data_IF_140725789933
#
_entry.id   IF_140725789933
#
_cell.length_a   1.000
_cell.length_b   1.000
_cell.length_c   1.000
_cell.angle_alpha   90.00
_cell.angle_beta   90.00
_cell.angle_gamma   90.00
#
_symmetry.space_group_name_H-M   'P 1'
#
loop_
_entity.id
_entity.type
_entity.pdbx_description
1 polymer ?
#
# COMPACT_ATOMS: atom_id res chain seq x y z
N UNK A 1 25.85 -9.48 3.32
CA UNK A 1 25.91 -9.26 4.62
C UNK A 1 27.19 -8.54 5.25
N UNK A 2 27.94 -9.02 4.52
CA UNK A 2 29.60 -8.33 5.27
C UNK A 2 30.46 -7.34 5.39
N UNK A 3 29.40 -6.14 5.28
CA UNK A 3 29.78 -5.07 5.37
C UNK A 3 29.54 -4.32 6.43
N UNK A 4 28.38 -5.34 6.88
CA UNK A 4 27.29 -5.09 8.14
C UNK A 4 28.08 -5.61 9.17
N UNK A 5 28.83 -4.24 10.58
CA UNK A 5 29.43 -4.40 11.90
C UNK A 5 28.39 -5.57 12.52
N UNK A 6 29.05 -6.86 13.15
CA UNK A 6 28.29 -7.91 14.16
C UNK A 6 27.56 -7.49 14.92
N UNK A 7 28.22 -6.15 15.80
CA UNK A 7 27.39 -5.44 16.47
C UNK A 7 26.09 -5.22 16.42
N UNK A 8 25.39 -4.84 15.01
CA UNK A 8 24.45 -3.94 14.56
C UNK A 8 23.36 -5.33 14.64
N UNK A 9 21.75 -5.05 14.95
CA UNK A 9 21.04 -5.47 14.85
C UNK A 9 20.42 -5.65 13.30
N UNK A 10 20.54 -6.73 12.64
CA UNK A 10 20.49 -6.82 10.93
C UNK A 10 18.55 -7.43 11.11
N UNK A 11 17.69 -6.26 10.74
CA UNK A 11 16.58 -7.13 10.22
C UNK A 11 16.39 -6.94 8.64
N UNK A 12 15.73 -8.03 8.14
CA UNK A 12 15.54 -8.64 6.31
C UNK A 12 13.97 -8.70 6.05
N UNK A 13 13.16 -7.80 5.95
CA UNK A 13 11.64 -7.56 5.58
C UNK A 13 10.99 -7.60 3.95
N UNK A 14 10.22 -8.19 4.08
CA UNK A 14 9.36 -8.21 2.61
C UNK A 14 9.03 -9.64 2.03
N UNK A 15 8.26 -9.45 0.99
CA UNK A 15 7.47 -10.45 -0.20
C UNK A 15 9.05 -11.41 -0.60
N UNK A 16 8.94 -12.39 -0.66
CA UNK A 16 10.10 -13.31 -0.97
C UNK A 16 9.29 -14.72 -1.53
N UNK A 17 8.02 -14.33 -1.75
CA UNK A 17 6.98 -15.46 -2.48
C UNK A 17 7.61 -16.86 -2.22
N UNK A 18 8.07 -17.05 -0.82
CA UNK A 18 8.41 -18.27 -0.16
C UNK A 18 7.73 -18.63 0.74
N UNK A 19 7.33 -19.86 0.47
CA UNK A 19 6.26 -21.01 1.43
C UNK A 19 7.34 -21.66 2.31
N UNK A 20 7.57 -21.71 3.52
CA UNK A 20 8.39 -22.56 4.87
C UNK A 20 7.59 -23.49 5.30
N UNK A 21 8.20 -24.96 4.85
CA UNK A 21 7.79 -25.91 5.62
C UNK A 21 8.08 -25.97 7.46
N UNK A 22 7.72 -27.30 7.74
CA UNK A 22 7.86 -28.00 9.29
C UNK A 22 9.03 -29.10 9.19
N UNK A 23 9.96 -28.98 7.78
CA UNK A 23 11.41 -29.59 7.78
C UNK A 23 12.33 -29.59 8.88
N UNK A 24 12.75 -30.61 8.82
CA UNK A 24 14.05 -30.97 9.99
C UNK A 24 15.42 -30.09 9.41
N UNK A 25 15.49 -30.52 7.86
CA UNK A 25 16.63 -29.69 7.10
C UNK A 25 16.88 -28.33 7.44
N UNK A 26 15.60 -27.64 8.06
CA UNK A 26 15.54 -26.05 7.92
C UNK A 26 15.24 -25.73 9.62
N UNK A 27 15.37 -26.05 10.95
CA UNK A 27 14.74 -26.49 11.79
C UNK A 27 16.33 -25.48 12.42
N UNK A 28 16.78 -25.05 12.32
CA UNK A 28 18.08 -23.95 12.23
C UNK A 28 17.85 -22.71 11.67
N UNK A 29 17.05 -22.69 11.20
CA UNK A 29 16.65 -21.20 10.59
C UNK A 29 14.93 -21.11 10.79
N UNK A 30 14.18 -21.83 10.34
CA UNK A 30 12.99 -21.89 10.35
C UNK A 30 12.17 -22.41 11.64
N UNK A 31 11.19 -21.42 12.54
CA UNK A 31 10.23 -22.35 13.10
C UNK A 31 9.57 -23.21 13.28
N UNK A 32 8.62 -23.65 13.95
CA UNK A 32 7.33 -24.59 14.21
C UNK A 32 6.42 -24.22 13.84
N UNK A 33 6.34 -22.81 13.62
CA UNK A 33 4.76 -21.89 13.82
C UNK A 33 4.83 -21.25 12.27
N UNK A 34 4.73 -22.42 11.29
CA UNK A 34 4.44 -21.59 10.11
C UNK A 34 3.55 -22.49 9.69
N UNK A 35 2.46 -21.41 8.91
CA UNK A 35 1.91 -22.16 8.22
C UNK A 35 1.52 -22.73 6.99
N UNK A 36 3.17 -23.84 6.50
CA UNK A 36 2.79 -24.49 5.54
C UNK A 36 3.21 -26.22 6.02
N UNK A 37 3.51 -27.15 5.92
CA UNK A 37 3.97 -28.67 5.69
C UNK A 37 4.85 -28.39 4.95
N UNK A 38 5.32 -28.40 3.99
CA UNK A 38 6.17 -28.24 3.47
C UNK A 38 6.63 -26.40 2.32
N UNK A 39 8.07 -26.99 2.50
CA UNK A 39 8.82 -25.75 1.69
C UNK A 39 8.72 -25.55 0.24
N UNK A 40 8.51 -25.26 -0.37
CA UNK A 40 8.43 -24.57 -1.62
C UNK A 40 9.94 -24.03 -2.09
N UNK A 41 10.41 -24.19 -3.64
CA UNK A 41 11.48 -23.53 -3.88
C UNK A 41 12.32 -22.63 -3.69
N UNK A 42 11.60 -21.52 -3.50
CA UNK A 42 11.90 -20.25 -3.01
C UNK A 42 12.00 -20.57 -1.61
N UNK A 43 11.38 -21.04 -0.54
CA UNK A 43 11.57 -21.35 0.48
C UNK A 43 13.14 -22.25 0.22
N UNK A 44 13.20 -23.15 0.22
CA UNK A 44 14.81 -23.32 0.19
C UNK A 44 15.59 -22.56 -0.25
N UNK A 45 15.55 -21.83 -1.58
CA UNK A 45 16.22 -21.02 -1.32
C UNK A 45 16.78 -19.62 -0.28
N UNK A 46 15.88 -19.09 0.52
CA UNK A 46 15.51 -18.45 1.72
C UNK A 46 16.26 -19.07 2.42
N UNK A 47 15.71 -20.43 2.75
CA UNK A 47 16.63 -20.71 4.21
C UNK A 47 18.20 -20.85 3.59
N UNK A 48 18.86 -21.66 2.33
CA UNK A 48 20.08 -21.33 2.27
C UNK A 48 20.50 -19.62 2.20
N UNK A 49 20.08 -19.03 1.99
CA UNK A 49 20.42 -17.23 2.29
C UNK A 49 20.20 -17.10 3.39
N UNK A 50 19.29 -17.75 4.24
CA UNK A 50 19.26 -17.31 5.85
C UNK A 50 20.59 -18.60 6.26
N UNK A 51 20.62 -19.43 6.25
CA UNK A 51 21.76 -20.13 6.61
C UNK A 51 23.20 -19.60 6.29
N UNK A 52 23.63 -19.42 5.33
CA UNK A 52 24.56 -18.89 4.80
C UNK A 52 25.03 -17.52 5.81
N UNK A 53 24.10 -16.10 5.90
CA UNK A 53 24.41 -15.54 6.71
C UNK A 53 24.07 -15.18 7.92
N UNK A 54 23.36 -16.69 8.51
CA UNK A 54 23.41 -16.45 10.30
C UNK A 54 22.33 -15.87 10.50
N UNK A 55 20.83 -15.91 9.77
CA UNK A 55 19.75 -15.26 9.70
C UNK A 55 18.90 -16.72 9.95
N UNK A 56 17.93 -15.67 11.10
CA UNK A 56 16.86 -17.10 11.75
C UNK A 56 15.26 -15.93 10.69
N UNK A 57 14.02 -16.75 10.61
CA UNK A 57 13.03 -16.47 9.84
C UNK A 57 12.21 -16.22 11.12
N UNK A 58 11.90 -15.40 11.43
CA UNK A 58 11.35 -15.21 12.82
C UNK A 58 9.72 -15.25 12.91
N UNK A 59 9.39 -15.08 11.44
CA UNK A 59 7.62 -14.68 10.90
C UNK A 59 6.99 -16.29 11.45
N UNK A 60 8.05 -17.32 11.57
CA UNK A 60 8.17 -19.01 11.81
C UNK A 60 8.06 -19.40 13.30
N UNK A 61 8.70 -18.14 14.34
CA UNK A 61 9.60 -19.11 15.47
C UNK A 61 8.38 -18.76 16.51
N UNK A 62 7.09 -18.00 16.75
CA UNK A 62 6.17 -17.58 18.11
C UNK A 62 5.09 -18.25 17.40
N UNK A 63 4.44 -19.14 18.32
CA UNK A 63 3.12 -19.56 18.85
C UNK A 63 2.44 -18.04 18.76
N UNK A 64 1.16 -17.53 18.36
CA UNK A 64 0.04 -16.99 18.80
C UNK A 64 -1.07 -17.83 19.27
N UNK A 65 -1.50 -17.39 20.29
CA UNK A 65 -3.02 -17.47 21.10
C UNK A 65 -3.65 -16.75 20.48
N UNK A 66 -5.25 -17.51 19.78
CA UNK A 66 -5.99 -17.01 19.43
C UNK A 66 -6.75 -15.81 20.48
N UNK A 67 -6.58 -14.33 19.33
CA UNK A 67 -7.12 -12.89 19.71
C UNK A 67 -8.25 -12.61 18.90
N UNK A 68 -9.61 -12.49 19.52
CA UNK A 68 -10.81 -12.35 19.03
C UNK A 68 -11.21 -11.58 18.13
N UNK A 69 -11.33 -12.29 16.54
CA UNK A 69 -12.53 -11.59 15.76
C UNK A 69 -13.53 -10.34 15.81
N UNK A 70 -13.21 -8.99 15.47
CA UNK A 70 -14.13 -7.98 15.82
C UNK A 70 -13.47 -7.34 14.43
N UNK A 71 -13.53 -6.85 13.40
CA UNK A 71 -13.84 -6.04 12.57
C UNK A 71 -14.59 -6.03 11.51
N UNK A 72 -13.95 -7.61 10.89
CA UNK A 72 -14.85 -7.79 9.45
C UNK A 72 -14.66 -9.59 9.09
N UNK A 73 -16.09 -10.00 9.19
CA UNK A 73 -16.13 -11.26 8.69
C UNK A 73 -17.63 -11.20 8.08
N UNK A 74 -18.18 -11.66 7.46
CA UNK A 74 -19.35 -11.95 6.55
C UNK A 74 -19.67 -13.55 6.88
N UNK A 75 -21.06 -13.41 7.81
CA UNK A 75 -21.52 -15.11 8.18
C UNK A 75 -21.31 -15.77 7.20
N UNK A 76 -20.88 -17.53 7.63
CA UNK A 76 -20.80 -18.23 6.95
C UNK A 76 -21.95 -19.03 6.43
N UNK A 77 -22.90 -19.32 5.51
CA UNK A 77 -23.78 -20.01 5.55
C UNK A 77 -23.98 -21.38 5.94
N UNK A 78 -22.98 -22.00 5.94
CA UNK A 78 -22.29 -23.20 6.28
C UNK A 78 -22.06 -23.22 8.36
N UNK A 79 -22.44 -24.04 9.49
CA UNK A 79 -21.36 -24.64 10.07
C UNK A 79 -20.34 -25.32 9.94
N UNK A 80 -18.84 -25.05 10.42
CA UNK A 80 -18.43 -26.36 10.67
C UNK A 80 -18.33 -26.81 11.61
N UNK A 81 -17.45 -27.94 11.83
CA UNK A 81 -17.18 -28.86 13.08
C UNK A 81 -16.03 -27.79 13.51
N UNK A 82 -16.22 -28.13 15.22
CA UNK A 82 -15.53 -27.57 16.01
C UNK A 82 -14.08 -26.99 15.85
N UNK A 83 -13.67 -28.78 15.20
CA UNK A 83 -11.88 -28.43 15.46
C UNK A 83 -11.47 -28.30 14.01
N UNK A 84 -12.41 -28.02 12.89
CA UNK A 84 -11.88 -26.76 11.41
C UNK A 84 -12.30 -25.29 12.44
N UNK A 85 -12.78 -24.97 13.16
CA UNK A 85 -13.09 -23.17 13.21
C UNK A 85 -12.12 -23.12 14.26
N UNK A 86 -11.20 -24.41 14.88
CA UNK A 86 -10.11 -23.72 16.44
C UNK A 86 -8.79 -23.81 14.81
N UNK A 87 -8.75 -24.47 14.11
CA UNK A 87 -8.01 -24.52 13.41
C UNK A 87 -7.56 -23.14 12.40
N UNK A 88 -8.65 -22.66 12.13
CA UNK A 88 -8.90 -21.52 11.17
C UNK A 88 -8.57 -20.23 12.10
N UNK A 89 -8.57 -20.42 13.56
CA UNK A 89 -8.52 -19.51 14.16
C UNK A 89 -7.26 -18.61 14.53
N UNK A 90 -6.08 -19.73 14.97
CA UNK A 90 -4.81 -19.77 15.14
C UNK A 90 -4.09 -19.37 14.00
N UNK A 91 -4.78 -19.52 12.50
CA UNK A 91 -3.72 -19.30 11.54
C UNK A 91 -3.60 -18.02 10.93
N UNK A 92 -4.81 -16.78 11.38
CA UNK A 92 -5.19 -15.63 11.22
C UNK A 92 -3.73 -14.39 11.22
N UNK A 93 -3.05 -14.46 12.06
CA UNK A 93 -1.87 -13.83 12.33
C UNK A 93 -0.77 -14.76 11.46
N UNK A 94 -0.66 -15.60 10.93
CA UNK A 94 0.61 -16.30 10.24
C UNK A 94 0.16 -15.98 8.66
N UNK A 95 -0.70 -16.28 7.62
CA UNK A 95 -1.54 -15.52 6.26
C UNK A 95 -1.18 -14.28 6.42
N UNK A 96 -0.12 -13.57 5.44
CA UNK A 96 0.24 -12.78 4.85
C UNK A 96 -0.39 -12.54 3.30
N UNK A 97 -1.03 -13.15 2.85
CA UNK A 97 -1.79 -12.86 1.59
C UNK A 97 -2.91 -14.28 1.58
N UNK A 98 -3.83 -13.83 0.65
CA UNK A 98 -5.13 -14.21 0.58
C UNK A 98 -5.36 -14.40 -1.31
N UNK A 99 -5.93 -15.11 -1.63
CA UNK A 99 -6.11 -15.26 -2.69
C UNK A 99 -7.55 -14.63 -3.14
N UNK A 100 -7.86 -13.97 -4.54
CA UNK A 100 -8.90 -13.27 -5.21
C UNK A 100 -10.20 -14.05 -4.79
N UNK A 101 -9.94 -15.55 -4.62
CA UNK A 101 -11.48 -15.82 -4.58
C UNK A 101 -11.32 -16.56 -2.95
N UNK A 102 -11.00 -16.02 -1.80
CA UNK A 102 -10.75 -16.33 -0.69
C UNK A 102 -10.63 -18.07 -0.10
N UNK A 103 -9.97 -18.94 -1.01
CA UNK A 103 -9.88 -20.38 -0.52
C UNK A 103 -8.68 -20.65 -0.49
N UNK A 104 -7.59 -19.35 -0.26
CA UNK A 104 -6.32 -20.04 0.31
C UNK A 104 -5.63 -19.11 0.36
N UNK A 105 -4.97 -19.35 2.11
CA UNK A 105 -3.98 -18.43 2.85
C UNK A 105 -2.87 -18.82 2.80
N UNK A 106 -1.76 -17.75 2.48
CA UNK A 106 -0.13 -18.32 2.19
C UNK A 106 0.20 -16.92 3.61
N UNK A 107 1.13 -17.64 3.72
CA UNK A 107 2.36 -16.79 4.73
C UNK A 107 3.14 -17.25 3.31
N UNK A 108 4.08 -15.61 2.73
CA UNK A 108 4.86 -15.73 2.20
C UNK A 108 5.88 -14.24 2.21
N UNK A 109 5.48 -13.71 3.22
CA UNK A 109 5.97 -12.47 3.48
C UNK A 109 7.03 -12.70 4.96
N UNK A 110 8.59 -12.51 5.00
CA UNK A 110 8.96 -13.25 6.03
C UNK A 110 9.55 -12.20 6.76
N UNK A 111 10.15 -12.02 8.10
CA UNK A 111 11.05 -11.57 8.78
C UNK A 111 12.27 -12.45 9.04
N UNK A 112 13.34 -11.98 8.68
CA UNK A 112 14.91 -12.55 9.31
C UNK A 112 15.28 -11.21 10.29
N UNK A 113 16.51 -11.97 11.24
CA UNK A 113 17.19 -11.25 12.10
C UNK A 113 18.88 -12.13 12.01
N UNK A 114 19.14 -11.73 12.43
CA UNK A 114 20.91 -12.46 13.15
C UNK A 114 20.44 -13.51 13.89
N UNK A 115 21.02 -14.37 14.09
CA UNK A 115 20.74 -15.84 14.14
C UNK A 115 21.17 -15.43 16.12
N UNK A 116 22.49 -14.96 16.13
CA UNK A 116 22.67 -14.23 17.46
C UNK A 116 22.28 -13.28 18.12
N UNK A 117 20.82 -12.68 17.56
CA UNK A 117 20.29 -11.54 18.26
C UNK A 117 18.76 -11.66 18.00
N UNK A 118 18.35 -13.26 17.40
CA UNK A 118 16.79 -13.74 17.37
C UNK A 118 15.94 -13.57 18.65
N UNK A 119 16.74 -13.15 20.20
CA UNK A 119 15.95 -13.31 21.31
C UNK A 119 15.60 -12.04 22.00
N UNK A 120 16.46 -10.88 21.34
CA UNK A 120 15.97 -9.41 21.10
C UNK A 120 14.33 -9.41 20.62
N UNK A 121 14.03 -10.24 19.61
CA UNK A 121 12.69 -10.06 18.99
C UNK A 121 11.37 -11.48 19.96
N UNK A 122 10.64 -10.30 20.35
CA UNK A 122 9.79 -10.84 21.10
C UNK A 122 8.61 -11.49 20.64
N UNK A 123 8.48 -10.72 19.31
CA UNK A 123 6.79 -11.24 18.78
C UNK A 123 7.24 -10.77 17.32
N UNK A 124 6.60 -11.58 16.16
CA UNK A 124 6.20 -11.13 14.94
C UNK A 124 4.64 -11.12 14.59
N UNK A 125 4.06 -10.29 14.28
CA UNK A 125 2.68 -10.68 13.57
C UNK A 125 2.30 -10.08 11.85
N UNK A 126 1.31 -10.70 11.92
CA UNK A 126 0.78 -10.11 10.25
C UNK A 126 -0.75 -9.58 11.30
N UNK A 127 -0.56 -8.00 10.31
CA UNK A 127 -1.85 -7.14 10.93
C UNK A 127 -2.47 -6.64 10.11
N UNK A 128 -3.85 -7.00 10.24
CA UNK A 128 -5.32 -7.13 9.43
C UNK A 128 -5.69 -5.43 9.50
N UNK A 129 -6.01 -5.04 8.14
CA UNK A 129 -6.14 -3.47 7.96
C UNK A 129 -5.14 -2.25 8.77
N UNK A 130 -5.38 -0.92 8.01
CA UNK A 130 -6.06 -0.35 7.43
C UNK A 130 -5.50 -0.78 5.50
N UNK A 131 -6.82 -0.87 5.00
CA UNK A 131 -6.36 -1.17 3.20
C UNK A 131 -6.39 0.27 2.63
N UNK A 132 -5.44 0.53 2.23
CA UNK A 132 -5.41 2.00 1.19
C UNK A 132 -5.00 1.59 -0.22
N UNK A 133 -5.92 0.71 -0.84
CA UNK A 133 -5.87 -0.21 -2.32
C UNK A 133 -4.55 0.16 -2.84
N UNK A 134 -3.58 0.20 -2.39
CA UNK A 134 -1.95 -0.53 -2.82
C UNK A 134 -1.22 -1.73 -2.65
N UNK A 135 -0.33 -1.85 -3.41
CA UNK A 135 0.16 -3.33 -3.30
C UNK A 135 1.37 -2.80 -2.37
N UNK A 136 1.42 -2.53 -1.31
CA UNK A 136 2.93 -2.18 -0.84
C UNK A 136 2.48 -1.96 1.04
N UNK A 137 3.00 -2.64 1.70
CA UNK A 137 2.62 -2.75 3.80
C UNK A 137 2.84 -0.85 3.88
N UNK A 138 2.36 -0.36 4.84
CA UNK A 138 2.49 0.50 5.83
C UNK A 138 3.50 0.13 6.39
N UNK A 139 4.54 1.55 6.24
CA UNK A 139 5.29 1.16 7.48
C UNK A 139 5.54 2.42 8.17
N UNK A 140 4.86 1.90 9.48
CA UNK A 140 4.96 2.70 10.69
C UNK A 140 6.17 3.73 11.09
N UNK A 141 6.49 4.76 10.94
CA UNK A 141 7.29 5.71 12.06
C UNK A 141 6.84 6.03 13.42
N UNK A 142 6.97 5.09 14.32
CA UNK A 142 6.43 5.11 15.99
C UNK A 142 6.82 6.37 16.65
N UNK A 143 8.14 6.97 16.37
CA UNK A 143 8.09 8.71 16.73
C UNK A 143 7.24 9.59 16.22
N UNK A 144 6.86 9.87 14.78
CA UNK A 144 5.93 10.64 14.42
C UNK A 144 4.34 10.22 14.59
N UNK A 145 4.07 9.06 14.79
CA UNK A 145 2.76 8.60 15.39
C UNK A 145 2.62 8.68 16.72
N UNK A 146 3.71 8.61 17.89
CA UNK A 146 3.56 9.01 19.03
C UNK A 146 3.13 10.39 19.07
N UNK A 147 4.38 11.40 18.46
CA UNK A 147 4.32 12.86 18.17
C UNK A 147 2.32 13.52 17.83
N UNK A 148 2.10 12.30 16.37
CA UNK A 148 0.76 12.87 16.11
C UNK A 148 -0.12 12.70 17.25
N UNK A 149 -0.48 11.32 17.57
CA UNK A 149 -1.23 10.87 18.94
C UNK A 149 -1.51 12.00 19.92
N UNK A 150 -0.10 12.66 20.49
CA UNK A 150 -0.14 13.28 21.74
C UNK A 150 -0.47 14.71 21.30
N UNK A 151 0.13 15.25 19.77
CA UNK A 151 -0.50 16.73 19.45
C UNK A 151 -2.61 16.28 18.76
N UNK A 152 -2.54 15.28 18.62
CA UNK A 152 -4.23 15.08 18.16
C UNK A 152 -4.83 15.00 19.45
N UNK A 153 -4.78 14.20 20.59
CA UNK A 153 -4.91 14.39 21.86
C UNK A 153 -5.26 15.96 22.71
N UNK A 154 -4.08 16.64 22.52
CA UNK A 154 -4.25 18.12 23.06
C UNK A 154 -5.05 18.99 22.05
N UNK A 155 -5.51 18.65 21.04
CA UNK A 155 -6.41 19.46 20.32
C UNK A 155 -7.74 19.03 20.50
N UNK A 156 -7.89 17.69 20.55
CA UNK A 156 -9.44 17.42 20.71
C UNK A 156 -10.00 17.71 22.28
N UNK A 157 -9.29 18.19 23.14
CA UNK A 157 -9.55 18.56 24.51
C UNK A 157 -9.63 19.46 24.69
N UNK A 158 -9.55 20.71 24.04
CA UNK A 158 -9.88 22.41 23.92
C UNK A 158 -10.77 22.42 22.98
N UNK A 159 -11.16 21.17 22.55
CA UNK A 159 -12.59 21.67 21.92
C UNK A 159 -13.92 21.64 22.61
N UNK A 160 -14.48 23.16 22.53
CA UNK A 160 -15.40 23.33 23.20
C UNK A 160 -16.80 22.45 22.53
N UNK A 161 -17.41 21.67 23.63
CA UNK A 161 -18.66 21.20 22.62
C UNK A 161 -19.28 22.23 21.60
N UNK A 162 -20.26 21.52 21.07
CA UNK A 162 -21.40 22.40 20.08
C UNK A 162 -22.58 21.77 20.28
N UNK A 163 -23.25 22.45 19.77
CA UNK A 163 -25.00 22.26 19.80
C UNK A 163 -24.92 21.35 18.61
N UNK A 164 -24.51 22.16 17.49
CA UNK A 164 -24.63 21.77 16.19
C UNK A 164 -23.70 20.51 15.99
N UNK A 165 -24.30 19.16 15.14
CA UNK A 165 -23.51 17.86 14.89
C UNK A 165 -22.07 18.30 13.79
N UNK A 166 -22.74 18.98 12.80
CA UNK A 166 -21.94 19.53 11.64
C UNK A 166 -20.62 20.54 11.97
N UNK A 167 -21.22 21.11 13.12
CA UNK A 167 -19.88 21.99 13.53
C UNK A 167 -18.95 21.51 14.44
N UNK A 168 -19.62 20.32 15.29
CA UNK A 168 -18.68 19.64 16.37
C UNK A 168 -17.92 18.75 15.23
N UNK A 169 -18.36 18.17 13.96
CA UNK A 169 -17.56 17.86 13.50
C UNK A 169 -16.43 18.16 12.51
N UNK A 170 -16.88 19.23 12.30
CA UNK A 170 -15.65 20.34 11.56
C UNK A 170 -14.60 20.59 12.72
N UNK A 171 -15.33 20.55 13.97
CA UNK A 171 -14.36 20.87 14.82
C UNK A 171 -12.94 19.78 14.72
N UNK A 172 -13.35 18.13 14.83
CA UNK A 172 -13.11 17.46 14.94
C UNK A 172 -12.77 17.03 13.75
N UNK A 173 -12.67 17.13 12.79
CA UNK A 173 -11.86 16.90 11.05
C UNK A 173 -10.82 18.46 11.03
N UNK A 174 -11.05 19.66 11.66
CA UNK A 174 -10.14 20.15 11.84
C UNK A 174 -9.00 20.07 12.62
N UNK A 175 -8.84 19.64 14.03
CA UNK A 175 -8.36 19.11 15.13
C UNK A 175 -6.89 17.71 14.46
N UNK A 176 -7.52 16.60 13.49
CA UNK A 176 -7.39 15.86 12.85
C UNK A 176 -6.25 16.58 11.86
N UNK A 177 -6.54 17.28 11.14
CA UNK A 177 -6.28 18.00 10.02
C UNK A 177 -4.42 18.71 10.10
N UNK A 178 -5.03 19.36 11.93
CA UNK A 178 -3.95 20.57 12.31
C UNK A 178 -2.75 19.49 13.20
N UNK A 179 -3.56 18.67 13.47
CA UNK A 179 -2.00 17.97 14.05
C UNK A 179 -1.28 16.87 13.19
N UNK A 180 -2.11 16.54 12.05
CA UNK A 180 -1.47 16.22 10.86
C UNK A 180 -0.42 17.08 10.37
N UNK A 181 -0.85 17.82 9.94
CA UNK A 181 0.21 19.27 9.53
C UNK A 181 1.15 19.48 10.81
N UNK A 182 1.39 19.52 11.39
CA UNK A 182 2.63 19.87 12.75
C UNK A 182 3.04 18.61 12.46
N UNK A 183 2.85 17.74 12.95
CA UNK A 183 3.80 16.61 13.17
C UNK A 183 4.38 15.54 11.93
N UNK A 184 3.40 15.30 10.97
CA UNK A 184 3.42 14.43 9.68
C UNK A 184 4.16 15.56 8.60
N UNK A 185 3.56 16.34 8.42
CA UNK A 185 3.98 17.56 7.30
C UNK A 185 3.02 17.47 6.11
N UNK A 186 3.11 17.90 5.39
CA UNK A 186 2.68 17.82 3.89
C UNK A 186 3.85 17.60 3.01
N UNK A 187 3.63 16.35 2.30
CA UNK A 187 4.56 16.04 1.04
C UNK A 187 3.90 16.91 -0.08
N UNK A 188 4.85 18.27 -0.49
CA UNK A 188 4.50 18.46 -1.96
C UNK A 188 4.43 17.40 -2.82
N UNK A 189 3.02 17.71 -3.54
CA UNK A 189 2.52 17.21 -4.55
C UNK A 189 3.16 17.12 -5.83
N UNK A 190 4.51 16.82 -6.42
CA UNK A 190 4.72 17.50 -7.57
C UNK A 190 3.44 17.04 -8.38
N UNK A 191 3.42 17.77 -9.43
CA UNK A 191 2.49 17.58 -11.08
C UNK A 191 2.90 16.28 -11.62
N UNK A 192 2.80 15.47 -11.69
CA UNK A 192 3.57 14.63 -12.39
C UNK A 192 3.19 14.75 -13.64
N UNK A 193 2.55 15.62 -14.20
CA UNK A 193 2.46 15.98 -15.72
C UNK A 193 2.37 17.44 -15.73
N UNK A 194 3.14 18.26 -16.33
CA UNK A 194 3.04 19.70 -16.51
C UNK A 194 1.88 21.01 -17.17
N UNK A 195 1.22 20.05 -17.95
CA UNK A 195 0.01 20.35 -18.75
C UNK A 195 -1.16 19.98 -17.50
N UNK A 196 -1.18 19.71 -16.32
CA UNK A 196 -2.49 19.83 -15.57
C UNK A 196 -2.45 21.10 -14.27
N UNK A 197 -3.12 22.03 -14.88
CA UNK A 197 -3.16 23.65 -14.63
C UNK A 197 -4.28 23.87 -13.94
N UNK A 198 -4.55 25.45 -12.84
CA UNK A 198 -5.49 25.40 -12.62
C UNK A 198 -6.64 25.56 -13.56
N UNK A 199 -6.56 25.77 -14.60
CA UNK A 199 -7.28 26.08 -15.59
C UNK A 199 -7.96 24.62 -15.57
N UNK A 200 -7.36 23.41 -16.04
CA UNK A 200 -7.79 22.57 -15.99
C UNK A 200 -8.86 21.67 -14.84
N UNK A 201 -8.17 22.37 -13.52
CA UNK A 201 -9.01 21.88 -12.18
C UNK A 201 -9.99 22.54 -12.10
N UNK A 202 -10.00 23.76 -12.32
CA UNK A 202 -11.24 24.93 -12.34
C UNK A 202 -12.50 24.49 -13.32
N UNK A 203 -12.06 24.17 -14.50
CA UNK A 203 -12.88 23.36 -15.41
C UNK A 203 -13.59 22.16 -14.68
N UNK A 204 -12.68 20.99 -14.13
CA UNK A 204 -13.11 19.88 -13.88
C UNK A 204 -14.00 20.03 -12.68
N UNK A 205 -13.64 21.28 -11.83
CA UNK A 205 -14.89 21.08 -10.53
C UNK A 205 -15.72 21.49 -11.18
N UNK A 206 -15.98 22.75 -11.92
CA UNK A 206 -17.54 23.23 -12.07
C UNK A 206 -18.00 22.18 -13.19
N UNK A 207 -17.14 20.78 -14.17
CA UNK A 207 -17.88 19.24 -14.32
C UNK A 207 -18.46 19.05 -13.08
N UNK A 208 -17.79 18.68 -11.91
CA UNK A 208 -18.37 18.35 -10.70
C UNK A 208 -19.47 18.45 -10.29
N UNK A 209 -19.63 19.59 -10.25
CA UNK A 209 -20.73 20.69 -9.35
C UNK A 209 -22.07 20.30 -10.29
N UNK A 210 -21.76 20.67 -11.65
CA UNK A 210 -22.97 20.51 -12.21
C UNK A 210 -23.90 18.45 -12.67
N UNK A 211 -22.42 18.16 -12.15
CA UNK A 211 -22.57 16.54 -11.94
C UNK A 211 -23.12 16.42 -10.38
N UNK A 212 -22.80 16.62 -9.73
CA UNK A 212 -23.78 17.12 -8.26
C UNK A 212 -25.48 17.33 -8.75
N UNK A 213 -25.44 18.66 -8.83
CA UNK A 213 -26.85 19.20 -9.46
C UNK A 213 -27.62 18.38 -10.28
N UNK A 214 -27.40 17.78 -11.13
CA UNK A 214 -27.99 16.52 -11.88
C UNK A 214 -28.64 15.61 -11.13
N UNK A 215 -27.55 14.77 -10.24
CA UNK A 215 -27.64 13.48 -9.36
C UNK A 215 -28.37 14.19 -8.06
N UNK A 216 -28.52 15.56 -8.18
CA UNK A 216 -30.01 15.86 -6.97
C UNK A 216 -30.98 15.98 -7.42
N UNK A 217 -30.97 16.57 -8.69
CA UNK A 217 -32.63 16.76 -9.39
C UNK A 217 -31.58 16.82 -10.89
N UNK A 218 -32.63 15.08 -11.87
CA UNK A 218 -32.37 15.45 -12.84
C UNK A 218 -33.32 15.99 -14.12
N UNK A 219 -33.49 17.81 -13.77
CA UNK A 219 -34.17 18.40 -14.91
C UNK A 219 -33.40 18.29 -15.98
N UNK A 220 -34.18 18.42 -17.34
CA UNK A 220 -33.35 18.86 -18.71
C UNK A 220 -32.65 19.94 -18.75
N UNK A 221 -32.70 21.20 -17.59
CA UNK A 221 -31.47 21.89 -17.34
C UNK A 221 -30.56 21.61 -17.34
N UNK A 222 -30.32 20.59 -15.81
CA UNK A 222 -29.43 20.06 -15.68
C UNK A 222 -28.42 19.16 -16.10
N UNK A 223 -29.13 17.99 -16.78
CA UNK A 223 -28.88 17.51 -17.83
C UNK A 223 -27.82 18.21 -19.02
N UNK A 224 -28.70 19.49 -19.23
CA UNK A 224 -27.68 19.85 -20.55
C UNK A 224 -26.50 20.82 -19.78
N UNK A 225 -26.96 21.60 -18.99
CA UNK A 225 -25.45 22.24 -18.15
C UNK A 225 -24.51 21.21 -17.70
N UNK A 226 -24.77 20.14 -17.53
CA UNK A 226 -23.72 19.10 -16.93
C UNK A 226 -23.28 18.55 -18.27
N UNK A 227 -23.81 18.53 -19.71
CA UNK A 227 -23.37 18.08 -20.92
C UNK A 227 -22.42 19.24 -21.89
N UNK A 228 -22.89 20.51 -21.29
CA UNK A 228 -21.93 21.60 -21.74
C UNK A 228 -21.04 21.82 -21.22
N UNK A 229 -20.51 21.45 -19.87
CA UNK A 229 -19.27 21.87 -18.97
C UNK A 229 -18.24 20.75 -18.92
N UNK A 230 -19.29 19.24 -19.38
CA UNK A 230 -18.03 18.15 -19.84
C UNK A 230 -17.53 18.31 -20.92
N UNK A 231 -18.22 18.90 -21.80
CA UNK A 231 -17.54 19.11 -22.86
C UNK A 231 -16.24 19.79 -23.15
N UNK A 232 -16.28 21.26 -22.84
CA UNK A 232 -15.77 21.89 -22.23
C UNK A 232 -14.36 21.66 -21.53
N UNK A 233 -14.65 21.02 -20.38
CA UNK A 233 -13.66 20.60 -19.49
C UNK A 233 -12.50 19.21 -20.43
N UNK A 234 -13.40 18.42 -21.16
CA UNK A 234 -12.74 17.78 -21.89
C UNK A 234 -12.04 18.49 -22.93
N UNK A 235 -12.41 19.27 -23.55
CA UNK A 235 -12.18 20.28 -24.77
C UNK A 235 -10.87 20.86 -24.33
N UNK A 236 -10.99 21.46 -23.13
CA UNK A 236 -9.99 22.07 -22.48
C UNK A 236 -8.51 21.21 -22.26
N UNK A 237 -8.86 19.93 -21.50
CA UNK A 237 -7.79 19.14 -21.20
C UNK A 237 -7.22 18.30 -22.00
N UNK A 238 -7.72 18.00 -23.35
CA UNK A 238 -7.64 17.17 -24.44
C UNK A 238 -6.64 18.15 -24.99
N UNK A 239 -6.68 19.59 -25.88
CA UNK A 239 -6.36 20.56 -25.66
C UNK A 239 -4.58 20.72 -25.24
N UNK A 240 -4.48 21.15 -23.73
CA UNK A 240 -3.32 21.47 -23.36
C UNK A 240 -2.85 20.06 -23.27
N UNK A 241 -3.30 19.04 -22.89
CA UNK A 241 -2.17 17.77 -23.04
C UNK A 241 -1.09 17.61 -24.65
N UNK A 242 -2.36 17.76 -25.26
CA UNK A 242 -2.03 17.81 -26.92
C UNK A 242 -0.54 18.82 -26.91
N UNK A 243 -0.79 19.86 -26.65
CA UNK A 243 -0.06 21.57 -26.69
C UNK A 243 1.38 20.40 -26.01
N UNK A 244 1.37 20.08 -25.19
CA UNK A 244 2.50 19.96 -24.01
C UNK A 244 2.86 18.32 -24.37
N UNK A 245 2.29 17.32 -24.84
CA UNK A 245 2.86 16.60 -25.72
C UNK A 245 3.70 17.19 -26.85
N UNK A 246 3.19 17.59 -27.94
CA UNK A 246 4.21 18.77 -28.86
C UNK A 246 5.37 19.14 -28.45
N UNK A 247 5.26 19.83 -27.58
CA UNK A 247 6.33 20.63 -26.93
C UNK A 247 7.40 19.91 -26.27
N UNK A 248 7.34 18.64 -25.77
CA UNK A 248 7.92 17.97 -25.19
C UNK A 248 8.99 16.78 -26.40
N UNK A 249 7.33 16.83 -27.68
CA UNK A 249 8.56 16.03 -28.76
C UNK A 249 9.40 17.02 -29.39
N UNK A 250 8.99 18.24 -29.63
CA UNK A 250 10.10 19.20 -30.25
C UNK A 250 11.18 19.33 -29.26
N UNK A 251 11.02 19.17 -27.95
CA UNK A 251 12.50 19.41 -27.17
C UNK A 251 13.49 17.81 -27.95
N UNK A 252 12.87 16.83 -27.45
CA UNK A 252 13.20 15.62 -28.23
C UNK A 252 14.30 15.31 -29.40
N UNK A 253 13.29 16.06 -29.98
CA UNK A 253 14.29 16.58 -31.40
C UNK A 253 14.67 17.03 -31.72
N UNK A 254 15.19 18.41 -30.38
CA UNK A 254 16.34 19.46 -30.80
C UNK A 254 17.24 18.83 -30.36
N UNK A 255 17.13 17.99 -29.18
CA UNK A 255 17.95 17.03 -27.94
C UNK A 255 18.94 16.35 -28.59
N UNK A 256 18.00 15.85 -29.49
CA UNK A 256 18.72 15.07 -30.80
C UNK A 256 19.90 15.57 -31.68
N UNK A 257 19.04 16.41 -32.68
CA UNK A 257 19.94 17.63 -33.50
C UNK A 257 21.10 17.99 -33.04
N UNK A 258 21.25 18.61 -32.01
CA UNK A 258 22.33 19.01 -30.74
C UNK A 258 23.22 18.05 -30.48
N UNK A 259 23.12 16.75 -30.58
CA UNK A 259 24.14 15.60 -30.11
C UNK A 259 23.98 15.64 -28.37
N UNK A 260 22.92 16.07 -27.86
CA UNK A 260 22.85 16.04 -26.11
C UNK A 260 22.27 14.79 -26.32
N UNK A 261 23.11 13.65 -26.11
CA UNK A 261 22.88 12.19 -26.15
C UNK A 261 22.22 11.39 -24.78
N UNK A 262 22.76 12.06 -23.42
CA UNK A 262 22.55 12.02 -22.27
C UNK A 262 20.82 12.57 -21.90
N UNK A 263 20.89 13.29 -22.57
CA UNK A 263 19.76 14.48 -22.48
C UNK A 263 18.48 13.85 -23.24
N UNK A 264 18.85 13.68 -24.47
CA UNK A 264 17.32 12.93 -25.14
C UNK A 264 17.00 11.50 -24.46
N UNK A 265 18.42 11.12 -24.01
CA UNK A 265 17.44 9.60 -23.76
C UNK A 265 16.74 9.62 -22.22
N UNK A 266 17.45 10.67 -21.47
CA UNK A 266 16.09 11.10 -20.21
C UNK A 266 15.04 11.19 -20.91
N UNK A 267 14.79 12.02 -21.99
CA UNK A 267 13.66 12.51 -22.03
C UNK A 267 12.96 11.39 -22.56
N UNK A 268 13.24 10.90 -23.66
CA UNK A 268 12.70 9.59 -24.29
C UNK A 268 12.31 8.28 -22.89
N UNK A 269 13.23 8.32 -22.04
CA UNK A 269 12.81 7.38 -21.14
C UNK A 269 11.51 7.62 -19.99
N UNK A 270 11.51 9.63 -19.96
CA UNK A 270 10.36 9.76 -19.18
C UNK A 270 8.88 10.01 -20.48
N UNK A 271 9.11 9.57 -21.53
CA UNK A 271 8.10 9.32 -22.38
C UNK A 271 7.50 8.02 -22.89
N UNK A 272 8.03 6.95 -22.26
CA UNK A 272 8.01 5.46 -22.13
C UNK A 272 7.00 5.22 -21.25
N UNK A 273 5.62 5.37 -21.17
CA UNK A 273 4.95 4.64 -20.44
C UNK A 273 4.17 3.29 -20.96
N UNK A 274 4.97 2.63 -20.94
CA UNK A 274 4.48 1.45 -21.11
C UNK A 274 5.67 0.53 -20.52
N UNK A 275 5.32 -0.33 -19.73
CA UNK A 275 5.17 -1.82 -19.12
C UNK A 275 4.16 -2.27 -19.24
N UNK A 276 4.20 -3.37 -20.58
CA UNK A 276 2.79 -4.15 -20.23
C UNK A 276 2.58 -5.24 -19.05
N UNK A 277 1.36 -4.68 -18.54
CA UNK A 277 0.99 -5.17 -17.17
C UNK A 277 1.05 -7.24 -18.48
N UNK A 278 1.99 -7.76 -17.77
CA UNK A 278 1.44 -8.94 -18.23
C UNK A 278 0.33 -10.08 -17.53
N UNK A 279 -0.43 -9.54 -17.93
CA UNK A 279 -1.75 -10.16 -18.48
C UNK A 279 -1.70 -11.44 -19.52
N UNK A 280 -0.94 -12.61 -19.14
CA UNK A 280 -0.57 -13.73 -20.32
C UNK A 280 -0.38 -14.95 -19.06
N UNK A 281 -1.28 -15.03 -18.40
CA UNK A 281 -1.89 -16.67 -18.71
C UNK A 281 -1.89 -16.97 -20.53
N UNK A 282 -0.95 -17.71 -20.59
CA UNK A 282 -1.09 -18.93 -22.07
C UNK A 282 -0.69 -19.92 -21.24
N UNK A 283 -1.36 -21.11 -21.08
CA UNK A 283 -1.18 -22.40 -20.85
C UNK A 283 0.34 -23.00 -21.74
N UNK A 284 0.67 -24.25 -20.90
CA UNK A 284 1.94 -24.89 -21.17
C UNK A 284 1.41 -26.46 -22.52
N UNK A 285 1.66 -26.22 -23.90
CA UNK A 285 1.56 -27.41 -24.20
C UNK A 285 3.22 -27.63 -24.10
#
# INVERSE_FOLDING_TARGET
>A
MDKIPTSDTVIVLGDFNAKLGKEESFSSVTGKHTLHEQTNTNGELLCDFATVNNLKVMSTQFQHKEIHKDRDRPWPDTWKEEEEEEEEEEEIHKGTWQSPDNNTINQIDHVLTNGNKHELIEDVRSLRGPNIDSDHFLVKNAAKLKGYCKTLYENLIKLDEKEDVNEEWNSIQQAIKESANVTIMKQEVQPRNEWWDEECKEAIKQKNEARQKKLLMNTRMNQESYKIKRNEANKLCKKKKRTWLNMKLNSIELNYKKNETRKFFKDVKSFQKYKAGSLLCRDNE
#
